data_IF_085610013945
#
_entry.id   IF_085610013945
#
_cell.length_a   1.000
_cell.length_b   1.000
_cell.length_c   1.000
_cell.angle_alpha   90.00
_cell.angle_beta   90.00
_cell.angle_gamma   90.00
#
_symmetry.space_group_name_H-M   'P 1'
#
loop_
_entity.id
_entity.type
_entity.pdbx_description
1 polymer ?
#
# COMPACT_ATOMS: atom_id res chain seq x y z
N UNK A 1 25.14 6.77 20.20
CA UNK A 1 23.43 6.51 19.63
C UNK A 1 23.52 4.93 19.20
N UNK A 2 22.57 4.34 18.42
CA UNK A 2 22.48 3.07 18.09
C UNK A 2 22.02 2.68 16.77
N UNK A 3 23.27 2.51 16.11
CA UNK A 3 22.43 2.32 14.28
C UNK A 3 21.88 0.85 14.20
N UNK A 4 21.71 0.41 15.38
CA UNK A 4 21.43 -0.70 15.50
C UNK A 4 20.25 -1.10 15.48
N UNK A 5 19.31 0.20 16.99
CA UNK A 5 17.70 0.77 17.10
C UNK A 5 17.27 0.86 15.77
N UNK A 6 17.84 1.61 15.07
CA UNK A 6 17.38 2.33 13.88
C UNK A 6 17.25 1.21 12.73
N UNK A 7 18.24 0.00 12.86
CA UNK A 7 18.31 -1.00 11.96
C UNK A 7 17.26 -2.18 12.12
N UNK A 8 16.62 -2.25 13.68
CA UNK A 8 15.82 -2.79 14.16
C UNK A 8 14.17 -2.43 14.22
N UNK A 9 13.85 -0.83 13.75
CA UNK A 9 12.83 0.10 14.40
C UNK A 9 11.43 -1.05 13.64
N UNK A 10 10.36 -1.01 14.57
CA UNK A 10 9.34 -2.22 14.36
C UNK A 10 8.19 -1.20 13.48
N UNK A 11 8.32 0.35 13.98
CA UNK A 11 7.50 1.25 13.29
C UNK A 11 8.00 1.91 12.44
N UNK A 12 7.41 2.90 12.15
CA UNK A 12 8.06 4.68 11.22
C UNK A 12 7.87 4.89 13.14
N UNK A 13 6.87 4.98 14.62
CA UNK A 13 7.25 5.67 15.30
C UNK A 13 8.48 5.59 16.35
N UNK A 14 9.09 4.50 16.19
CA UNK A 14 10.55 3.62 16.26
C UNK A 14 11.32 4.35 16.04
N UNK A 15 11.28 3.86 14.70
CA UNK A 15 12.37 4.53 13.62
C UNK A 15 12.50 5.84 13.74
N UNK A 16 11.53 7.12 13.97
CA UNK A 16 11.21 8.31 14.34
C UNK A 16 12.54 8.72 15.95
N UNK A 17 12.16 7.77 16.87
CA UNK A 17 12.54 7.82 18.42
C UNK A 17 14.07 7.60 18.36
N UNK A 18 14.45 6.74 16.98
CA UNK A 18 16.15 6.29 16.89
C UNK A 18 17.33 7.66 16.46
N UNK A 19 16.33 8.86 16.10
CA UNK A 19 16.86 10.15 16.04
C UNK A 19 17.42 10.57 17.15
N UNK A 20 18.09 11.69 17.10
CA UNK A 20 18.67 12.41 18.51
C UNK A 20 17.43 13.60 18.12
N UNK A 21 17.20 13.70 19.60
CA UNK A 21 15.69 14.95 19.75
C UNK A 21 16.20 16.15 19.32
N UNK A 22 17.58 16.98 18.50
CA UNK A 22 17.36 18.21 17.97
C UNK A 22 16.67 18.20 16.79
N UNK A 23 17.21 16.79 15.68
CA UNK A 23 17.37 16.34 14.59
C UNK A 23 16.04 15.99 14.43
N UNK A 24 15.13 15.46 15.49
CA UNK A 24 13.86 14.54 15.59
C UNK A 24 12.74 15.44 14.79
N UNK A 25 11.96 16.84 15.02
CA UNK A 25 11.16 17.53 14.54
C UNK A 25 11.36 17.01 12.82
N UNK A 26 12.83 18.04 12.12
CA UNK A 26 12.35 17.96 10.71
C UNK A 26 13.16 16.70 10.00
N UNK A 27 13.60 15.76 10.69
CA UNK A 27 13.81 14.56 9.70
C UNK A 27 12.60 13.70 10.24
N UNK A 28 12.13 13.61 11.18
CA UNK A 28 10.83 12.81 11.89
C UNK A 28 9.53 13.22 10.85
N UNK A 29 9.33 14.31 10.29
CA UNK A 29 7.95 15.02 9.13
C UNK A 29 8.98 14.46 8.42
N UNK A 30 9.98 14.56 7.99
CA UNK A 30 10.79 14.19 6.75
C UNK A 30 10.85 12.46 6.04
N UNK A 31 10.86 11.88 7.25
CA UNK A 31 10.60 10.45 6.90
C UNK A 31 8.87 9.75 7.04
N UNK A 32 7.79 10.59 7.49
CA UNK A 32 6.61 10.61 7.08
C UNK A 32 5.74 10.83 6.26
N UNK A 33 6.63 11.94 5.71
CA UNK A 33 6.32 12.42 4.34
C UNK A 33 6.52 11.18 3.31
N UNK A 34 7.62 10.70 3.24
CA UNK A 34 8.38 9.88 2.60
C UNK A 34 7.35 8.61 2.80
N UNK A 35 7.24 7.64 3.82
CA UNK A 35 6.37 6.81 4.34
C UNK A 35 5.24 7.44 3.83
N UNK A 36 4.17 8.64 3.61
CA UNK A 36 3.38 8.56 3.26
C UNK A 36 2.98 8.27 1.55
N UNK A 37 3.95 9.14 0.91
CA UNK A 37 4.07 8.73 -0.45
C UNK A 37 4.13 7.42 -0.83
N UNK A 38 5.05 6.35 0.05
CA UNK A 38 5.26 5.37 -0.31
C UNK A 38 4.20 4.04 -0.28
N UNK A 39 3.37 4.87 0.63
CA UNK A 39 1.68 4.00 0.94
C UNK A 39 1.18 4.75 -0.18
N UNK A 40 1.15 5.31 -0.75
CA UNK A 40 0.01 5.89 -2.15
C UNK A 40 0.42 5.23 -3.49
N UNK A 41 1.90 5.58 -3.29
CA UNK A 41 2.47 4.52 -4.54
C UNK A 41 1.94 3.00 -4.49
N UNK A 42 2.28 2.66 -3.38
CA UNK A 42 1.66 0.75 -3.38
C UNK A 42 0.13 1.08 -3.68
N UNK A 43 -1.04 2.06 -3.26
CA UNK A 43 -2.30 1.69 -3.51
C UNK A 43 -3.02 2.08 -4.93
N UNK A 44 -2.11 3.43 -5.52
CA UNK A 44 -2.29 3.65 -7.10
C UNK A 44 -1.71 2.52 -7.69
N UNK A 45 -0.44 1.70 -7.48
CA UNK A 45 -0.51 0.58 -8.36
C UNK A 45 -1.43 -0.15 -8.07
N UNK A 46 -2.00 -0.91 -7.10
CA UNK A 46 -2.77 -1.85 -6.74
C UNK A 46 -4.02 -1.33 -7.57
N UNK A 47 -4.51 -0.07 -7.76
CA UNK A 47 -5.62 0.33 -8.10
C UNK A 47 -5.64 0.26 -9.80
N UNK A 48 -4.76 1.36 -10.44
CA UNK A 48 -4.43 0.30 -11.23
C UNK A 48 -4.04 -1.01 -12.22
N UNK A 49 -3.25 -1.76 -11.60
CA UNK A 49 -3.77 -3.41 -11.90
C UNK A 49 -5.17 -3.66 -11.79
N UNK A 50 -6.04 -3.28 -10.72
CA UNK A 50 -7.51 -3.75 -10.90
C UNK A 50 -8.20 -2.91 -11.69
N UNK A 51 -8.29 -1.66 -12.31
CA UNK A 51 -8.46 -1.22 -13.59
C UNK A 51 -8.27 -1.54 -15.06
N UNK A 52 -6.97 -1.75 -15.07
CA UNK A 52 -6.27 -2.83 -16.56
C UNK A 52 -6.98 -4.41 -16.50
N UNK A 53 -7.44 -4.78 -15.23
CA UNK A 53 -7.70 -6.08 -15.15
C UNK A 53 -8.93 -6.14 -15.66
N UNK A 54 -9.85 -4.81 -15.27
CA UNK A 54 -11.41 -4.38 -15.99
C UNK A 54 -11.27 -4.16 -17.23
N UNK A 55 -10.59 -3.40 -17.78
CA UNK A 55 -10.30 -2.87 -18.81
C UNK A 55 -10.21 -4.47 -20.22
N UNK A 56 -9.28 -5.59 -19.49
CA UNK A 56 -9.36 -6.70 -20.25
C UNK A 56 -10.20 -7.63 -20.66
N UNK A 57 -10.92 -7.38 -19.20
CA UNK A 57 -12.41 -8.30 -19.06
C UNK A 57 -13.48 -7.77 -20.02
N UNK A 58 -13.26 -6.66 -20.52
CA UNK A 58 -14.70 -5.50 -20.63
C UNK A 58 -15.54 -5.50 -19.76
N UNK A 59 -15.24 -4.89 -18.05
CA UNK A 59 -16.00 -5.15 -17.21
C UNK A 59 -15.24 -3.51 -16.78
N UNK A 60 -16.42 -2.98 -16.08
CA UNK A 60 -16.30 -1.60 -15.29
C UNK A 60 -16.47 -1.70 -13.71
N UNK A 61 -15.18 -1.11 -12.96
CA UNK A 61 -15.12 -1.22 -11.63
C UNK A 61 -16.36 0.13 -11.04
N UNK A 62 -16.99 -0.41 -9.64
CA UNK A 62 -18.25 0.52 -9.69
C UNK A 62 -18.03 1.96 -9.10
N UNK A 63 -16.81 2.18 -9.40
CA UNK A 63 -16.67 3.83 -9.06
C UNK A 63 -16.79 4.23 -10.66
N UNK A 64 -16.77 3.64 -11.55
CA UNK A 64 -17.11 4.15 -13.35
C UNK A 64 -18.46 3.36 -13.45
N UNK A 65 -19.20 2.66 -12.80
CA UNK A 65 -19.97 2.45 -13.02
C UNK A 65 -21.33 3.17 -12.38
N UNK A 66 -20.89 3.90 -11.55
CA UNK A 66 -21.88 5.27 -10.48
C UNK A 66 -21.77 5.93 -11.04
N UNK A 67 -20.53 6.24 -11.84
CA UNK A 67 -20.38 8.05 -12.98
C UNK A 67 -21.40 8.14 -13.99
N UNK A 68 -21.58 6.87 -14.52
CA UNK A 68 -22.59 6.83 -15.59
C UNK A 68 -23.19 5.69 -15.79
N UNK A 69 -24.41 5.99 -15.49
CA UNK A 69 -25.71 5.42 -15.45
C UNK A 69 -26.48 4.72 -16.08
N UNK A 70 -27.04 3.59 -16.45
CA UNK A 70 -27.98 3.58 -17.30
C UNK A 70 -29.76 4.40 -16.95
N UNK A 71 -29.85 5.13 -17.90
CA UNK A 71 -31.27 5.95 -17.74
C UNK A 71 -32.30 5.17 -17.78
N UNK A 72 -33.22 4.71 -16.59
CA UNK A 72 -34.44 4.26 -16.96
C UNK A 72 -35.41 5.37 -17.45
N UNK A 73 -35.70 5.04 -19.06
CA UNK A 73 -36.74 5.74 -19.50
C UNK A 73 -37.99 4.64 -19.16
N UNK A 74 -39.33 5.35 -19.28
CA UNK A 74 -40.43 5.11 -19.13
C UNK A 74 -40.97 5.49 -20.28
N UNK A 75 -41.69 4.15 -21.34
CA UNK A 75 -41.87 4.40 -22.60
C UNK A 75 -43.69 3.69 -22.27
N UNK A 76 -44.33 3.79 -23.46
CA UNK A 76 -45.75 3.13 -23.60
C UNK A 76 -45.42 1.60 -24.27
N UNK A 77 -46.73 0.61 -23.55
CA UNK A 77 -46.09 -0.48 -23.88
C UNK A 77 -46.33 -0.89 -25.84
N UNK A 78 -46.87 0.04 -26.08
CA UNK A 78 -47.22 -0.22 -27.78
C UNK A 78 -45.98 0.34 -28.03
N UNK A 79 -45.19 1.14 -27.75
CA UNK A 79 -43.97 1.56 -28.27
C UNK A 79 -42.75 0.35 -27.57
N UNK A 80 -43.09 -0.11 -27.00
CA UNK A 80 -42.30 -1.19 -26.34
C UNK A 80 -41.58 -2.47 -27.30
N UNK A 81 -42.36 -2.75 -28.07
CA UNK A 81 -42.80 -4.10 -29.03
C UNK A 81 -42.22 -3.82 -30.37
N UNK A 82 -41.72 -2.49 -30.70
CA UNK A 82 -41.39 -1.67 -31.94
C UNK A 82 -40.01 -1.71 -31.89
N UNK A 83 -39.65 -2.03 -33.42
CA UNK A 83 -38.60 -2.48 -33.77
C UNK A 83 -37.00 -0.87 -33.36
N UNK A 84 -38.22 0.35 -33.37
CA UNK A 84 -37.82 1.84 -33.22
C UNK A 84 -36.89 1.59 -31.84
N UNK A 85 -37.64 1.19 -30.97
CA UNK A 85 -37.23 1.17 -29.59
C UNK A 85 -36.23 0.14 -29.80
N UNK A 86 -36.17 -1.07 -30.06
CA UNK A 86 -35.30 -1.88 -29.66
C UNK A 86 -33.57 -0.98 -30.25
N UNK A 87 -33.97 -0.52 -31.84
CA UNK A 87 -32.99 -0.14 -32.43
C UNK A 87 -32.26 1.07 -31.13
N UNK A 88 -32.77 1.83 -30.99
CA UNK A 88 -33.16 2.83 -30.29
C UNK A 88 -32.26 2.93 -28.66
N UNK A 89 -32.90 1.81 -27.77
CA UNK A 89 -32.23 1.30 -26.96
C UNK A 89 -31.35 0.61 -27.01
N UNK A 90 -30.48 -0.23 -27.90
CA UNK A 90 -29.29 -0.65 -28.12
C UNK A 90 -28.46 0.45 -28.43
N UNK A 91 -28.50 1.23 -29.29
CA UNK A 91 -27.92 2.71 -29.25
C UNK A 91 -27.69 3.72 -28.37
N UNK A 92 -28.35 3.72 -27.14
CA UNK A 92 -28.22 4.02 -25.62
C UNK A 92 -27.01 3.61 -25.12
N UNK A 93 -27.78 2.43 -25.28
CA UNK A 93 -26.87 0.93 -23.96
C UNK A 93 -24.79 1.24 -24.89
N UNK A 94 -24.82 0.93 -26.13
CA UNK A 94 -23.59 1.03 -26.77
C UNK A 94 -23.06 2.42 -26.60
N UNK A 95 -24.02 3.62 -26.22
CA UNK A 95 -23.27 4.55 -26.20
C UNK A 95 -22.80 5.21 -24.92
N UNK A 96 -23.25 4.37 -24.13
CA UNK A 96 -23.02 4.44 -22.46
C UNK A 96 -22.20 3.48 -21.99
N UNK A 97 -21.79 1.91 -22.54
CA UNK A 97 -20.57 1.21 -22.83
C UNK A 97 -19.35 1.98 -23.25
N UNK A 98 -19.69 2.56 -24.37
CA UNK A 98 -18.12 3.32 -24.89
C UNK A 98 -17.54 4.33 -24.48
N UNK A 99 -18.95 5.04 -23.65
CA UNK A 99 -18.37 6.28 -22.67
C UNK A 99 -17.89 6.01 -21.43
N UNK A 100 -18.46 4.90 -20.71
CA UNK A 100 -17.66 3.91 -19.63
C UNK A 100 -16.36 3.19 -20.01
N UNK A 101 -15.52 2.81 -21.08
CA UNK A 101 -14.60 2.14 -21.51
C UNK A 101 -13.69 3.59 -21.85
N UNK A 102 -14.56 4.46 -22.55
CA UNK A 102 -13.39 5.75 -23.02
C UNK A 102 -13.01 6.33 -21.14
N UNK A 103 -13.52 6.52 -20.30
CA UNK A 103 -13.40 6.82 -18.88
C UNK A 103 -12.39 6.16 -17.87
N UNK A 104 -12.50 4.43 -18.46
CA UNK A 104 -11.46 3.76 -18.01
C UNK A 104 -10.34 3.85 -18.25
N UNK A 105 -10.12 3.96 -19.44
CA UNK A 105 -8.98 4.36 -20.40
C UNK A 105 -8.34 5.57 -19.98
N UNK A 106 -9.53 6.38 -19.60
CA UNK A 106 -8.29 7.69 -19.49
C UNK A 106 -8.04 7.87 -17.97
N UNK A 107 -8.67 7.21 -16.63
CA UNK A 107 -8.41 7.23 -15.68
C UNK A 107 -7.13 6.10 -15.31
N UNK A 108 -6.95 5.16 -16.29
CA UNK A 108 -5.34 3.92 -16.32
C UNK A 108 -4.53 5.24 -17.08
N UNK A 109 -4.69 6.23 -17.81
CA UNK A 109 -3.49 7.18 -18.00
C UNK A 109 -3.25 7.88 -16.77
N UNK A 110 -4.43 8.41 -16.45
CA UNK A 110 -3.93 9.35 -15.28
C UNK A 110 -3.40 8.60 -14.16
N UNK A 111 -4.11 7.44 -13.38
CA UNK A 111 -2.94 6.68 -12.36
C UNK A 111 -1.59 6.11 -13.08
N UNK A 112 -1.32 5.62 -14.43
CA UNK A 112 0.15 5.44 -14.75
C UNK A 112 0.78 6.83 -14.93
N UNK A 113 0.31 8.15 -14.84
CA UNK A 113 1.18 9.62 -14.63
C UNK A 113 0.90 9.41 -13.34
N UNK A 114 0.37 9.41 -12.54
CA UNK A 114 0.64 9.76 -10.80
C UNK A 114 1.70 8.50 -10.18
N UNK A 115 1.40 7.45 -10.59
CA UNK A 115 2.34 6.42 -10.54
C UNK A 115 3.49 6.55 -10.83
N UNK A 116 3.80 7.27 -11.76
CA UNK A 116 5.16 7.83 -12.51
C UNK A 116 5.50 8.78 -11.73
N UNK A 117 4.82 9.74 -11.05
CA UNK A 117 5.13 10.92 -10.32
C UNK A 117 5.83 10.47 -8.38
N UNK A 118 4.86 9.66 -8.28
CA UNK A 118 4.90 8.82 -6.86
C UNK A 118 6.32 8.12 -6.59
N UNK A 119 6.72 7.58 -8.10
CA UNK A 119 7.61 6.73 -7.88
C UNK A 119 8.91 7.82 -7.84
N UNK A 120 9.43 8.46 -8.38
CA UNK A 120 10.85 9.52 -8.08
C UNK A 120 10.62 10.00 -7.45
N UNK A 121 9.33 10.27 -6.62
CA UNK A 121 9.31 10.67 -5.04
C UNK A 121 9.50 9.88 -3.77
N UNK A 122 8.95 8.17 -3.78
CA UNK A 122 9.19 7.12 -2.60
C UNK A 122 10.55 7.50 -2.51
N UNK A 123 11.78 7.43 -3.15
CA UNK A 123 12.89 7.17 -2.49
C UNK A 123 13.45 8.27 -1.44
N UNK A 124 13.69 7.85 -0.75
CA UNK A 124 14.91 8.91 0.39
C UNK A 124 15.71 8.70 -0.01
N UNK A 125 16.12 10.36 -0.52
CA UNK A 125 17.40 10.96 -0.60
C UNK A 125 18.61 11.26 0.41
N UNK A 126 19.48 11.04 0.01
CA UNK A 126 20.58 11.56 0.95
C UNK A 126 20.95 12.93 0.60
N UNK A 127 20.66 13.73 -0.24
CA UNK A 127 20.86 14.57 -0.76
C UNK A 127 19.83 15.68 0.66
N UNK A 128 18.51 15.56 0.22
CA UNK A 128 17.81 16.14 0.99
C UNK A 128 17.74 15.47 2.67
N UNK A 129 18.53 14.83 2.88
CA UNK A 129 18.13 13.92 4.31
C UNK A 129 19.58 14.76 4.60
N UNK A 130 20.90 15.29 4.39
CA UNK A 130 22.06 15.81 4.91
C UNK A 130 21.33 17.64 4.58
N UNK A 131 21.17 18.15 3.63
CA UNK A 131 20.34 19.21 3.86
C UNK A 131 19.68 19.21 4.88
N UNK A 132 18.75 19.34 5.31
CA UNK A 132 17.86 19.09 6.75
C UNK A 132 18.65 18.76 8.03
N UNK A 133 19.44 17.71 7.73
CA UNK A 133 20.59 18.03 8.94
C UNK A 133 21.55 18.84 9.20
N UNK A 134 22.01 19.59 8.15
CA UNK A 134 22.80 20.51 8.07
C UNK A 134 21.68 21.78 8.32
N UNK A 135 21.05 22.07 8.03
CA UNK A 135 19.97 23.20 8.01
C UNK A 135 19.88 23.30 9.79
N UNK A 136 19.60 21.99 10.74
CA UNK A 136 19.21 21.50 11.73
C UNK A 136 20.27 21.77 12.70
N UNK A 137 21.54 21.71 12.55
CA UNK A 137 22.67 22.10 12.92
C UNK A 137 23.00 23.34 12.82
N UNK A 138 23.04 23.97 11.89
CA UNK A 138 22.98 25.47 11.33
C UNK A 138 22.26 26.48 12.74
N UNK A 139 21.32 25.93 13.20
CA UNK A 139 20.09 26.45 13.67
C UNK A 139 20.35 26.21 15.19
N UNK A 140 21.07 25.24 15.44
CA UNK A 140 21.86 25.15 16.87
C UNK A 140 22.85 25.82 16.83
N UNK A 141 23.89 25.95 16.23
CA UNK A 141 24.80 26.85 15.92
C UNK A 141 24.74 28.34 16.49
N UNK A 142 23.63 28.55 15.48
CA UNK A 142 23.34 30.05 15.78
C UNK A 142 22.33 29.92 16.88
N UNK A 143 21.64 29.17 17.71
CA UNK A 143 21.27 29.42 19.09
C UNK A 143 22.62 29.19 20.11
N UNK A 144 23.21 28.57 19.87
CA UNK A 144 24.36 28.82 20.81
C UNK A 144 26.11 29.20 20.84
N UNK A 145 25.75 29.99 19.39
CA UNK A 145 26.91 30.66 19.33
C UNK A 145 28.81 29.93 18.89
N UNK A 146 28.01 28.55 18.35
CA UNK A 146 28.58 28.13 17.64
C UNK A 146 29.33 28.30 16.15
N UNK A 147 30.65 28.34 15.89
CA UNK A 147 31.06 28.71 14.35
C UNK A 147 30.51 27.24 13.31
N UNK A 148 30.06 27.96 12.48
CA UNK A 148 29.70 26.75 11.22
C UNK A 148 30.59 27.28 10.36
N UNK A 149 31.55 26.20 10.18
CA UNK A 149 33.08 25.94 9.53
C UNK A 149 32.53 25.38 7.77
N UNK A 150 32.80 25.73 6.79
CA UNK A 150 32.75 24.53 5.32
C UNK A 150 34.01 24.64 5.06
N UNK A 151 34.77 23.50 4.61
CA UNK A 151 35.64 22.92 4.35
C UNK A 151 36.11 22.68 2.76
N UNK A 152 37.39 22.71 2.41
CA UNK A 152 37.53 22.85 0.38
C UNK A 152 37.18 21.48 -0.23
N UNK A 153 36.08 20.78 0.98
CA UNK A 153 35.05 19.54 0.05
C UNK A 153 33.96 20.16 0.39
N UNK A 154 33.95 21.13 0.83
CA UNK A 154 32.24 21.47 0.82
C UNK A 154 31.41 20.61 1.86
N UNK A 155 32.10 20.10 2.95
CA UNK A 155 31.82 19.14 4.46
C UNK A 155 31.37 20.36 5.19
N UNK A 156 30.31 20.74 6.16
CA UNK A 156 29.95 21.24 6.92
C UNK A 156 30.67 20.61 8.30
N UNK A 157 31.42 21.75 9.26
CA UNK A 157 31.45 21.45 10.61
C UNK A 157 31.26 22.74 11.55
N UNK A 158 31.02 22.21 12.63
CA UNK A 158 30.59 22.95 13.83
C UNK A 158 31.29 23.53 15.01
N UNK A 159 32.12 24.30 15.02
CA UNK A 159 33.57 24.84 15.95
C UNK A 159 32.80 25.50 17.05
N UNK A 160 33.44 24.85 18.45
CA UNK A 160 32.64 25.52 19.69
C UNK A 160 31.41 24.26 19.90
N UNK A 161 31.41 23.29 19.31
CA UNK A 161 29.94 22.32 19.69
C UNK A 161 30.41 21.47 20.45
N UNK A 162 29.80 21.03 21.09
CA UNK A 162 30.10 19.60 22.38
C UNK A 162 30.81 18.39 21.52
N UNK A 163 31.42 17.58 21.87
CA UNK A 163 31.65 16.35 21.26
C UNK A 163 30.50 15.95 20.99
N UNK A 164 29.71 15.68 22.26
CA UNK A 164 28.59 14.75 22.39
C UNK A 164 27.24 15.41 20.83
N UNK A 165 27.13 16.55 20.62
CA UNK A 165 26.37 17.00 19.64
C UNK A 165 27.19 16.89 18.36
N UNK A 166 27.96 17.24 18.03
CA UNK A 166 28.57 16.67 16.70
C UNK A 166 29.05 15.29 16.45
N UNK A 167 29.20 14.31 17.44
CA UNK A 167 28.95 12.66 17.08
C UNK A 167 27.13 13.25 16.83
N UNK A 168 26.25 13.19 17.25
CA UNK A 168 25.01 13.15 16.64
C UNK A 168 24.98 13.71 15.43
N UNK A 169 25.37 15.18 15.40
CA UNK A 169 25.27 15.66 13.58
C UNK A 169 25.86 14.39 12.78
N UNK A 170 27.17 14.17 12.64
CA UNK A 170 27.72 13.23 11.79
C UNK A 170 27.57 11.78 11.81
N UNK A 171 26.71 11.73 13.15
CA UNK A 171 25.98 9.90 12.29
C UNK A 171 24.72 10.23 11.92
N UNK A 172 23.89 11.60 12.07
CA UNK A 172 22.87 11.83 11.74
C UNK A 172 22.55 12.18 10.08
N UNK A 173 24.11 12.81 10.07
CA UNK A 173 24.41 13.22 8.40
C UNK A 173 24.75 11.85 7.68
N UNK A 174 25.79 10.96 7.94
CA UNK A 174 26.11 10.02 7.40
C UNK A 174 25.69 8.57 7.39
N UNK A 175 24.53 8.30 8.21
CA UNK A 175 23.71 7.31 8.08
C UNK A 175 22.21 7.11 7.74
N UNK A 176 21.70 8.22 6.96
CA UNK A 176 20.72 8.44 5.83
C UNK A 176 20.41 6.72 5.50
N UNK A 177 21.37 6.00 4.96
CA UNK A 177 20.88 4.65 4.22
C UNK A 177 20.27 3.85 5.24
N UNK A 178 20.60 3.85 6.48
CA UNK A 178 20.04 3.17 7.95
C UNK A 178 18.29 3.22 7.47
N UNK A 179 17.74 4.36 7.70
CA UNK A 179 16.75 4.81 7.79
C UNK A 179 16.20 4.91 6.09
N UNK A 180 16.91 5.14 5.47
CA UNK A 180 16.04 4.51 3.63
C UNK A 180 15.35 3.20 3.84
N UNK A 181 16.73 2.42 4.12
CA UNK A 181 16.76 1.18 3.99
C UNK A 181 15.73 0.87 5.13
N UNK A 182 15.49 0.77 6.48
CA UNK A 182 14.52 -0.27 7.30
C UNK A 182 13.12 1.19 6.59
N UNK A 183 13.02 2.19 6.51
CA UNK A 183 11.63 2.40 5.79
C UNK A 183 11.06 1.74 5.11
N UNK A 184 11.88 1.36 4.04
CA UNK A 184 11.62 0.60 2.90
C UNK A 184 10.95 -1.05 3.45
N UNK A 185 11.89 -1.59 4.05
CA UNK A 185 11.59 -2.80 4.96
C UNK A 185 10.29 -2.52 5.49
N UNK A 186 9.71 -1.35 6.65
CA UNK A 186 8.48 -0.99 7.01
C UNK A 186 7.35 -1.59 6.69
N UNK A 187 7.78 -0.33 4.92
CA UNK A 187 6.56 -0.34 3.53
C UNK A 187 6.06 -2.34 3.22
N UNK A 188 7.24 -2.40 3.01
CA UNK A 188 7.17 -4.25 2.39
C UNK A 188 6.45 -5.19 3.50
N UNK A 189 7.26 -5.00 4.88
CA UNK A 189 6.48 -6.20 5.63
C UNK A 189 5.17 -6.29 5.98
N UNK A 190 4.46 -4.70 6.17
CA UNK A 190 2.49 -4.72 6.41
C UNK A 190 2.05 -5.08 4.87
N UNK A 191 2.85 -6.09 3.60
CA UNK A 191 2.28 -6.17 2.61
C UNK A 191 2.19 -8.06 2.50
N UNK A 192 3.21 -8.42 3.81
CA UNK A 192 2.81 -10.20 4.38
C UNK A 192 1.42 -9.94 4.38
N UNK A 193 0.36 -10.81 3.50
CA UNK A 193 -1.26 -11.55 4.50
C UNK A 193 -0.05 -11.96 5.49
N UNK A 194 -0.71 -11.96 6.84
CA UNK A 194 -0.87 -12.71 7.82
C UNK A 194 -0.83 -14.55 7.19
N UNK A 195 0.67 -15.17 7.37
CA UNK A 195 0.50 -16.39 6.92
C UNK A 195 -0.46 -17.27 7.88
N UNK A 196 -1.66 -17.96 6.99
CA UNK A 196 -2.65 -18.34 7.78
C UNK A 196 -1.72 -19.75 8.61
N UNK A 197 -1.84 -19.32 10.44
CA UNK A 197 -1.65 -20.55 11.01
C UNK A 197 -1.69 -21.40 10.33
N UNK A 198 -0.95 -22.87 10.50
CA UNK A 198 -2.09 -24.24 10.12
C UNK A 198 -2.55 -24.44 11.31
N UNK A 199 -3.69 -24.73 11.13
CA UNK A 199 -4.95 -25.00 12.15
C UNK A 199 -4.69 -26.81 12.24
N UNK A 200 -3.45 -26.94 13.45
CA UNK A 200 -3.52 -28.23 13.77
C UNK A 200 -4.59 -28.92 14.10
N UNK A 201 -5.23 -29.96 13.28
CA UNK A 201 -6.53 -30.49 13.47
C UNK A 201 -5.76 -32.02 14.69
N UNK A 202 -5.47 -31.91 15.81
CA UNK A 202 -5.54 -33.27 16.06
C UNK A 202 -6.11 -34.48 15.97
N UNK A 203 -6.27 -35.17 14.32
CA UNK A 203 -6.43 -37.14 14.09
C UNK A 203 -7.16 -37.13 15.31
N UNK A 204 -8.28 -37.55 15.48
CA UNK A 204 -8.91 -39.45 16.64
C UNK A 204 -7.92 -39.95 16.47
N UNK A 205 -7.11 -40.73 17.20
CA UNK A 205 -7.12 -42.17 17.23
C UNK A 205 -8.52 -43.17 17.25
N UNK A 206 -8.66 -43.46 16.34
CA UNK A 206 -9.63 -45.02 17.07
C UNK A 206 -8.64 -46.24 16.60
N UNK A 207 -8.58 -46.60 17.95
CA UNK A 207 -7.99 -47.49 17.99
C UNK A 207 -9.13 -48.70 18.82
N UNK A 208 -9.34 -49.86 18.11
CA UNK A 208 -10.66 -51.08 18.54
C UNK A 208 -10.78 -51.59 19.78
N UNK A 209 -11.32 -52.06 20.39
CA UNK A 209 -11.67 -52.97 21.56
C UNK A 209 -13.40 -53.63 21.52
N UNK A 210 -13.96 -54.52 20.72
CA UNK A 210 -13.97 -56.03 20.90
C UNK A 210 -14.98 -56.12 21.85
N UNK A 211 -15.88 -57.07 21.18
CA UNK A 211 -16.85 -58.10 21.48
C UNK A 211 -18.36 -56.99 22.51
N UNK A 212 -19.44 -58.25 22.24
CA UNK A 212 -19.74 -59.56 21.47
C UNK A 212 -21.51 -59.65 21.30
N UNK A 213 -22.04 -60.58 20.02
CA UNK A 213 -23.23 -60.89 20.39
C UNK A 213 -25.07 -59.46 20.52
N UNK A 214 -25.77 -60.33 19.94
CA UNK A 214 -26.52 -60.95 19.89
C UNK A 214 -27.35 -61.20 18.37
N UNK A 215 -27.63 -61.88 18.05
CA UNK A 215 -29.39 -62.70 17.31
C UNK A 215 -30.25 -61.44 16.33
N UNK A 216 -30.72 -61.21 15.63
CA UNK A 216 -30.86 -62.39 15.00
C UNK A 216 -32.08 -61.94 13.58
N UNK A 217 -32.77 -62.53 12.42
CA UNK A 217 -33.89 -62.33 11.98
C UNK A 217 -33.86 -61.07 10.61
N UNK A 218 -34.10 -61.02 9.32
CA UNK A 218 -34.54 -61.93 8.30
C UNK A 218 -35.06 -60.95 7.74
N UNK A 219 -34.88 -61.60 5.95
CA UNK A 219 -36.03 -61.57 4.96
C UNK A 219 -36.14 -60.41 4.50
N UNK A 220 -36.04 -59.59 3.39
CA UNK A 220 -36.20 -60.14 2.22
C UNK A 220 -36.98 -59.40 1.12
N UNK A 221 -36.33 -58.68 0.15
CA UNK A 221 -37.05 -58.80 -1.30
C UNK A 221 -37.06 -56.91 -1.61
N UNK A 222 -36.51 -56.67 -3.02
CA UNK A 222 -37.34 -55.91 -3.79
C UNK A 222 -38.12 -54.58 -4.00
N UNK A 223 -37.15 -53.69 -4.87
CA UNK A 223 -37.73 -53.24 -5.98
C UNK A 223 -38.99 -52.20 -6.26
N UNK A 224 -38.95 -51.15 -6.42
CA UNK A 224 -40.01 -50.71 -6.59
C UNK A 224 -39.71 -49.31 -7.29
N UNK A 225 -39.75 -49.19 -8.94
CA UNK A 225 -40.05 -47.80 -9.51
C UNK A 225 -41.49 -47.94 -10.22
N UNK A 226 -42.23 -46.62 -10.27
CA UNK A 226 -43.02 -46.64 -11.07
C UNK A 226 -42.89 -44.88 -10.91
N UNK A 227 -42.81 -44.24 -11.97
CA UNK A 227 -43.68 -43.65 -13.51
C UNK A 227 -42.87 -43.26 -14.09
#
# INVERSE_FOLDING_TARGET
MNVTAAAVADSLSDLIETIPFPYRPALGAYLDRKHRIMRKYAHVRRVLSSYKRHLNRDTFPDSIRAAIKVPIFRFTEEFLVTSEHASANASINLAILTARKCILKRVILQKTAELAYLSSQARVDGTDWKCIAVRVASGLAQAYGWLVVRDDDGCVHFDGMPVVADRDFVWIRDNYHVYATRLAFLFQARRRPASQSPSYRPEENATKGTKVSHEAEKEIIRSGIPS
#
